data_IF_126465600302
#
_entry.id   IF_126465600302
#
_cell.length_a   1.000
_cell.length_b   1.000
_cell.length_c   1.000
_cell.angle_alpha   90.00
_cell.angle_beta   90.00
_cell.angle_gamma   90.00
#
_symmetry.space_group_name_H-M   'P 1'
#
loop_
_entity.id
_entity.type
_entity.pdbx_description
1 polymer ?
#
# COMPACT_ATOMS: atom_id res chain seq x y z
N UNK A 1 -4.26 -3.60 -8.68
CA UNK A 1 -3.34 -3.60 -8.25
C UNK A 1 -1.82 -4.37 -9.26
N UNK A 2 -2.58 -5.41 -10.01
CA UNK A 2 -1.43 -6.42 -10.51
C UNK A 2 -1.04 -5.43 -12.00
N UNK A 3 -1.87 -4.50 -12.68
CA UNK A 3 -1.47 -3.36 -13.30
C UNK A 3 -0.89 -2.61 -13.52
N UNK A 4 -1.51 -1.69 -11.86
CA UNK A 4 -0.33 -0.62 -11.47
C UNK A 4 1.30 -0.96 -11.19
N UNK A 5 1.30 -2.21 -10.73
CA UNK A 5 2.58 -2.75 -10.33
C UNK A 5 3.21 -3.49 -11.67
N UNK A 6 2.61 -3.60 -12.82
CA UNK A 6 3.54 -4.04 -14.08
C UNK A 6 3.21 -2.25 -14.98
N UNK A 7 2.74 -1.44 -14.14
CA UNK A 7 3.15 -0.18 -14.98
C UNK A 7 4.72 0.30 -14.17
N UNK A 8 4.38 0.34 -12.96
CA UNK A 8 5.48 0.91 -12.28
C UNK A 8 6.86 0.55 -12.64
N UNK A 9 6.61 -0.99 -12.72
CA UNK A 9 8.14 -1.94 -13.26
C UNK A 9 8.17 -1.87 -14.18
N UNK A 10 7.22 -1.31 -15.31
CA UNK A 10 7.78 -0.63 -16.64
C UNK A 10 8.14 0.67 -16.37
N UNK A 11 8.14 1.40 -16.10
CA UNK A 11 8.37 2.79 -15.75
C UNK A 11 9.65 3.35 -14.85
N UNK A 12 9.91 2.76 -13.56
CA UNK A 12 10.53 2.63 -12.72
C UNK A 12 11.14 1.77 -12.15
N UNK A 13 11.24 1.12 -12.88
CA UNK A 13 11.36 -0.87 -12.15
C UNK A 13 10.97 -0.99 -10.56
N UNK A 14 9.55 -0.39 -10.27
CA UNK A 14 8.92 -0.02 -8.89
C UNK A 14 9.94 1.27 -7.68
N UNK A 15 10.47 1.60 -8.25
CA UNK A 15 11.41 2.35 -7.28
C UNK A 15 10.47 4.11 -7.33
N UNK A 16 10.13 4.71 -6.39
CA UNK A 16 9.04 5.93 -5.97
C UNK A 16 10.34 7.01 -6.04
N UNK A 17 11.37 6.65 -5.73
CA UNK A 17 12.43 7.73 -5.43
C UNK A 17 13.15 8.23 -6.81
N UNK A 18 12.94 7.47 -8.05
CA UNK A 18 13.65 7.93 -9.14
C UNK A 18 13.76 9.26 -9.70
N UNK A 19 14.60 9.48 -10.27
CA UNK A 19 14.99 10.95 -11.08
C UNK A 19 15.41 11.17 -12.22
N UNK A 20 15.00 10.73 -13.40
CA UNK A 20 14.99 10.41 -14.47
C UNK A 20 15.89 11.59 -15.52
N UNK A 21 16.81 11.45 -16.19
CA UNK A 21 17.54 12.11 -16.96
C UNK A 21 16.59 13.15 -18.15
N UNK A 22 15.67 12.37 -18.49
CA UNK A 22 14.60 13.26 -19.12
C UNK A 22 13.18 13.72 -18.68
N UNK A 23 13.41 14.47 -17.53
CA UNK A 23 12.59 15.59 -16.66
C UNK A 23 11.03 14.57 -15.90
N UNK A 24 11.56 13.24 -15.95
CA UNK A 24 10.21 12.60 -15.83
C UNK A 24 10.56 11.93 -14.05
N UNK A 25 9.64 12.09 -13.19
CA UNK A 25 10.00 11.60 -11.62
C UNK A 25 9.23 10.39 -10.96
N UNK A 26 9.60 9.59 -9.95
CA UNK A 26 9.00 8.75 -9.17
C UNK A 26 8.57 7.26 -10.18
N UNK A 27 8.10 6.96 -9.19
CA UNK A 27 7.52 5.09 -9.68
C UNK A 27 6.51 5.34 -10.99
N UNK A 28 5.85 6.43 -10.98
CA UNK A 28 4.92 6.30 -12.53
C UNK A 28 5.40 7.64 -13.27
N UNK A 29 6.79 7.96 -13.18
CA UNK A 29 7.28 8.62 -14.29
C UNK A 29 6.66 10.05 -14.81
N UNK A 30 6.21 10.63 -13.83
CA UNK A 30 5.49 12.05 -13.88
C UNK A 30 6.66 13.33 -14.42
N UNK A 31 5.89 14.06 -15.35
CA UNK A 31 6.80 15.42 -15.35
C UNK A 31 5.95 16.26 -14.40
N UNK A 32 6.34 17.49 -13.74
CA UNK A 32 5.92 17.92 -12.98
C UNK A 32 5.08 19.29 -13.48
N UNK A 33 5.18 19.34 -14.22
CA UNK A 33 3.62 19.96 -14.83
C UNK A 33 1.79 19.11 -14.91
N UNK A 34 2.31 18.06 -15.33
CA UNK A 34 1.40 16.75 -15.04
C UNK A 34 1.05 16.60 -13.53
N UNK A 35 2.61 16.31 -12.36
CA UNK A 35 2.38 16.37 -11.18
C UNK A 35 1.32 17.18 -10.58
N UNK A 36 1.22 18.95 -11.11
CA UNK A 36 0.79 19.97 -10.46
C UNK A 36 -0.71 19.88 -10.88
N UNK A 37 -0.84 19.75 -11.46
CA UNK A 37 -2.24 19.54 -12.20
C UNK A 37 -3.23 18.26 -12.10
N UNK A 38 -2.63 17.47 -11.28
CA UNK A 38 -3.71 16.69 -10.09
C UNK A 38 -3.41 17.22 -8.70
N UNK A 39 -2.74 17.86 -8.44
CA UNK A 39 -2.67 19.00 -7.06
C UNK A 39 -1.83 18.48 -6.42
N UNK A 40 -0.53 17.70 -6.90
CA UNK A 40 1.16 17.53 -6.26
C UNK A 40 1.79 19.25 -6.27
N UNK A 41 2.54 18.90 -4.94
CA UNK A 41 3.98 19.63 -5.20
C UNK A 41 4.61 19.50 -5.12
N UNK A 42 6.26 20.15 -5.46
CA UNK A 42 7.24 19.94 -5.39
C UNK A 42 7.23 18.74 -6.60
N UNK A 43 8.29 18.09 -6.82
CA UNK A 43 8.58 16.64 -7.15
C UNK A 43 8.34 15.78 -6.86
N UNK A 44 7.76 15.07 -7.76
CA UNK A 44 6.86 13.57 -7.34
C UNK A 44 7.50 12.61 -7.34
N UNK A 45 9.20 12.64 -6.92
CA UNK A 45 10.41 11.52 -6.56
C UNK A 45 10.61 11.74 -4.74
N UNK A 46 10.05 13.17 -4.45
CA UNK A 46 10.54 13.81 -3.18
C UNK A 46 9.03 13.35 -2.49
N UNK A 47 7.69 12.89 -3.24
CA UNK A 47 6.38 12.79 -2.50
C UNK A 47 6.40 11.23 -1.60
N UNK A 48 5.94 11.36 -0.45
CA UNK A 48 5.82 9.22 -0.35
C UNK A 48 4.96 8.74 -1.27
N UNK A 49 5.06 7.73 -1.32
CA UNK A 49 4.92 6.36 -2.51
C UNK A 49 3.45 6.24 -1.87
N UNK A 50 2.47 6.84 -0.95
CA UNK A 50 0.84 6.84 -1.04
C UNK A 50 0.67 8.28 -1.65
N UNK A 51 1.24 9.44 -2.02
CA UNK A 51 1.21 10.49 -2.15
C UNK A 51 1.23 9.88 -3.66
N UNK A 52 2.57 9.48 -4.49
CA UNK A 52 2.44 9.33 -5.86
C UNK A 52 1.46 8.17 -6.41
N UNK A 53 0.86 7.09 -5.44
CA UNK A 53 0.22 6.17 -5.96
C UNK A 53 -1.83 7.58 -5.89
N UNK A 54 -1.38 8.11 -4.76
CA UNK A 54 -3.09 8.65 -4.82
C UNK A 54 -3.19 9.79 -6.06
N UNK A 55 -1.87 10.43 -6.76
CA UNK A 55 -1.83 11.54 -7.81
C UNK A 55 -1.90 10.28 -8.90
N UNK A 56 -1.15 9.60 -8.97
CA UNK A 56 -1.15 8.51 -10.22
C UNK A 56 -2.67 7.62 -10.28
N UNK A 57 -3.51 7.46 -9.32
CA UNK A 57 -4.72 7.16 -9.48
C UNK A 57 -5.78 8.15 -9.70
N UNK A 58 -5.54 9.48 -9.67
CA UNK A 58 -6.49 10.71 -9.73
C UNK A 58 -5.89 10.73 -11.20
N UNK A 59 -4.82 11.02 -11.88
CA UNK A 59 -4.55 10.94 -13.15
C UNK A 59 -5.39 10.56 -14.38
N UNK A 60 -4.89 8.91 -13.76
CA UNK A 60 -5.80 7.81 -13.85
C UNK A 60 -7.68 8.07 -14.42
N UNK A 61 -8.06 8.81 -12.99
CA UNK A 61 -10.03 8.57 -13.20
C UNK A 61 -9.90 10.19 -14.19
N UNK A 62 -8.52 10.50 -14.62
CA UNK A 62 -9.07 11.67 -15.53
C UNK A 62 -8.56 11.37 -16.97
N UNK A 63 -7.69 10.78 -17.13
CA UNK A 63 -7.22 10.01 -18.68
C UNK A 63 -7.38 8.77 -19.16
N UNK A 64 -7.74 8.19 -18.17
CA UNK A 64 -7.08 6.91 -18.04
C UNK A 64 -5.75 6.25 -18.04
N UNK A 65 -5.13 5.39 -19.04
CA UNK A 65 -4.34 4.90 -18.80
C UNK A 65 -3.47 5.89 -20.44
N UNK A 66 -3.59 6.56 -21.05
CA UNK A 66 -3.38 7.37 -21.67
C UNK A 66 -1.81 8.37 -21.63
N UNK A 67 -1.53 8.72 -19.72
CA UNK A 67 -0.32 9.81 -19.97
C UNK A 67 0.74 8.64 -20.02
N UNK A 68 0.66 7.02 -20.17
CA UNK A 68 1.97 6.36 -19.74
C UNK A 68 1.43 5.37 -20.75
N UNK A 69 3.17 5.63 -21.22
CA UNK A 69 3.43 4.83 -22.58
C UNK A 69 3.62 3.30 -22.51
N UNK A 70 4.15 3.24 -21.25
CA UNK A 70 4.42 1.80 -20.48
C UNK A 70 2.85 0.96 -20.54
N UNK A 71 2.03 1.83 -20.38
CA UNK A 71 0.77 1.11 -20.24
C UNK A 71 0.09 1.20 -21.44
N UNK A 72 0.43 1.17 -22.45
CA UNK A 72 0.27 0.52 -24.22
C UNK A 72 1.04 0.14 -24.56
N UNK A 73 2.17 -0.42 -24.00
CA UNK A 73 3.32 -1.13 -23.94
C UNK A 73 2.91 -2.17 -23.34
N UNK A 74 2.22 -2.40 -21.89
CA UNK A 74 2.17 -3.57 -21.37
C UNK A 74 0.43 -4.21 -21.60
N UNK A 75 -0.03 -3.26 -22.46
CA UNK A 75 -1.46 -3.58 -23.14
C UNK A 75 -2.46 -3.59 -21.75
N UNK A 76 -2.46 -2.96 -20.95
CA UNK A 76 -3.28 -2.65 -19.71
C UNK A 76 -4.56 -2.04 -19.97
N UNK A 77 -5.61 -2.58 -19.27
CA UNK A 77 -7.25 -2.95 -19.77
C UNK A 77 -7.62 -1.23 -18.94
N UNK A 78 -7.95 -0.62 -19.44
CA UNK A 78 -9.21 0.08 -18.51
C UNK A 78 -9.97 -0.47 -17.39
N UNK A 79 -10.17 0.36 -16.37
CA UNK A 79 -11.37 -0.83 -15.57
C UNK A 79 -12.58 0.70 -15.59
N UNK A 80 -13.84 0.48 -15.41
CA UNK A 80 -15.05 1.22 -15.20
C UNK A 80 -15.08 2.71 -14.85
N UNK A 81 -13.82 2.85 -14.01
CA UNK A 81 -13.68 4.63 -13.51
C UNK A 81 -12.54 5.16 -14.51
N UNK A 82 -12.06 4.55 -15.30
CA UNK A 82 -10.98 5.25 -16.24
C UNK A 82 -11.85 6.24 -16.97
N UNK A 83 -11.05 7.33 -16.99
CA UNK A 83 -11.64 8.62 -17.82
C UNK A 83 -13.57 8.98 -17.45
N UNK A 84 -13.56 8.54 -15.71
CA UNK A 84 -14.49 8.70 -15.33
C UNK A 84 -14.55 10.14 -14.40
N UNK A 85 -13.60 11.09 -14.45
CA UNK A 85 -13.41 12.31 -14.42
C UNK A 85 -13.62 12.77 -12.58
N UNK A 86 -14.03 11.60 -11.66
CA UNK A 86 -14.34 11.25 -10.55
C UNK A 86 -12.54 11.59 -9.57
N UNK A 87 -12.89 12.65 -8.55
CA UNK A 87 -11.52 12.60 -7.75
C UNK A 87 -11.99 11.81 -6.87
N UNK A 88 -10.53 10.72 -6.72
CA UNK A 88 -10.87 9.18 -5.92
C UNK A 88 -10.28 9.88 -4.56
N UNK A 89 -10.23 9.03 -3.52
CA UNK A 89 -10.22 9.36 -1.99
C UNK A 89 -8.84 8.58 -1.77
N UNK A 90 -8.31 9.27 -0.89
CA UNK A 90 -6.48 8.77 -0.46
C UNK A 90 -6.74 7.50 0.03
N UNK A 91 -7.49 7.11 0.66
CA UNK A 91 -7.80 5.34 1.15
C UNK A 91 -8.42 4.09 -0.64
N UNK A 92 -8.38 5.10 -1.63
CA UNK A 92 -8.66 4.43 -2.80
C UNK A 92 -7.26 4.08 -3.88
N UNK A 93 -6.48 5.08 -3.22
CA UNK A 93 -5.05 4.08 -3.93
C UNK A 93 -4.08 3.37 -3.45
N UNK A 94 -4.78 2.87 -2.20
CA UNK A 94 -3.70 2.10 -0.75
C UNK A 94 -3.82 0.67 -1.59
N UNK A 95 -4.59 0.10 -2.67
CA UNK A 95 -4.57 -0.97 -3.41
C UNK A 95 -3.62 -1.35 -4.40
N UNK A 96 -3.09 -0.29 -4.84
CA UNK A 96 -1.88 0.31 -5.73
C UNK A 96 -0.58 -0.26 -5.25
N UNK A 97 -0.40 0.45 -3.67
CA UNK A 97 1.01 0.16 -3.58
C UNK A 97 1.51 -1.30 -3.45
N UNK A 98 2.97 -1.29 -4.03
CA UNK A 98 3.59 -3.05 -4.06
C UNK A 98 3.34 -3.85 -2.98
N UNK A 99 2.78 -4.80 -3.05
CA UNK A 99 2.45 -6.07 -1.54
C UNK A 99 1.21 -5.47 -1.57
N UNK A 100 0.31 -4.56 -1.80
CA UNK A 100 -1.08 -4.26 -1.18
C UNK A 100 -1.78 -5.55 -1.81
N UNK A 101 -1.45 -6.31 -2.36
CA UNK A 101 -2.10 -7.58 -2.97
C UNK A 101 -1.87 -9.25 -2.71
N UNK A 102 -0.19 -9.00 -2.25
CA UNK A 102 0.40 -10.81 -1.60
C UNK A 102 -0.25 -10.45 0.02
N UNK A 103 -1.29 -10.48 0.40
CA UNK A 103 -1.44 -11.44 1.55
C UNK A 103 -0.65 -12.05 1.56
N UNK A 104 0.43 -12.57 2.81
CA UNK A 104 1.31 -13.86 2.41
C UNK A 104 0.22 -14.78 2.54
N UNK A 105 0.21 -16.04 2.33
CA UNK A 105 -0.63 -16.97 2.88
C UNK A 105 -0.59 -17.83 3.77
N UNK A 106 -1.26 -18.07 4.54
CA UNK A 106 -1.62 -17.85 5.79
C UNK A 106 -0.62 -18.51 6.49
N UNK A 107 0.22 -18.90 7.56
CA UNK A 107 1.32 -19.95 7.79
C UNK A 107 0.99 -21.05 8.22
N UNK A 108 -0.21 -21.27 8.64
CA UNK A 108 -0.57 -22.49 9.18
C UNK A 108 -0.81 -22.91 10.78
N UNK A 109 -0.36 -21.68 11.27
CA UNK A 109 0.11 -21.70 12.69
C UNK A 109 -0.31 -20.80 13.77
N UNK A 110 -1.24 -20.66 14.44
CA UNK A 110 -1.90 -19.72 15.20
C UNK A 110 -0.29 -19.44 16.03
N UNK A 111 -0.35 -17.58 16.33
CA UNK A 111 0.51 -17.79 17.35
C UNK A 111 0.24 -16.97 18.79
N UNK A 112 0.65 -16.65 19.42
CA UNK A 112 0.83 -16.35 20.83
C UNK A 112 2.02 -15.87 21.34
N UNK A 113 1.97 -14.74 22.21
CA UNK A 113 2.77 -14.10 23.35
C UNK A 113 4.06 -14.92 23.59
N UNK A 114 4.93 -14.61 23.35
CA UNK A 114 6.27 -15.24 24.03
C UNK A 114 6.95 -16.65 21.75
N UNK A 115 5.90 -16.18 21.13
CA UNK A 115 6.21 -17.16 20.12
C UNK A 115 7.32 -16.20 19.12
N UNK A 116 8.35 -16.76 18.34
CA UNK A 116 9.28 -16.00 16.98
C UNK A 116 9.43 -16.81 16.28
N UNK A 117 8.84 -16.45 14.82
CA UNK A 117 9.15 -16.36 13.48
C UNK A 117 9.03 -15.23 12.64
N UNK A 118 9.72 -16.08 11.39
CA UNK A 118 9.89 -15.22 10.23
C UNK A 118 8.73 -14.88 9.66
N UNK A 119 7.62 -14.95 9.55
CA UNK A 119 6.00 -14.89 9.74
C UNK A 119 5.53 -13.63 10.05
N UNK A 120 5.79 -14.05 11.60
CA UNK A 120 5.86 -12.71 12.79
C UNK A 120 6.58 -11.46 12.32
N UNK A 121 7.25 -11.65 11.58
CA UNK A 121 7.85 -10.39 11.05
C UNK A 121 7.82 -9.47 9.98
N UNK A 122 7.48 -10.49 8.73
CA UNK A 122 6.36 -9.89 7.93
C UNK A 122 5.14 -9.39 8.40
N UNK A 123 4.22 -9.83 9.15
CA UNK A 123 2.76 -9.04 10.11
C UNK A 123 3.40 -8.12 10.80
N UNK A 124 4.01 -7.78 11.61
CA UNK A 124 4.95 -6.99 12.13
C UNK A 124 4.91 -5.25 11.51
N UNK A 125 6.11 -5.78 9.77
CA UNK A 125 6.12 -5.04 9.12
C UNK A 125 4.80 -4.09 8.35
N UNK A 126 3.92 -5.25 8.21
CA UNK A 126 2.78 -5.07 7.67
C UNK A 126 1.98 -4.12 8.31
N UNK A 127 1.69 -3.87 10.20
CA UNK A 127 1.30 -3.35 10.98
C UNK A 127 1.99 -2.07 10.84
N UNK A 128 2.81 -1.76 10.03
CA UNK A 128 3.38 -0.20 10.13
C UNK A 128 2.54 0.43 9.06
N UNK A 129 1.87 -0.04 8.58
CA UNK A 129 0.87 0.61 7.29
C UNK A 129 -0.55 1.15 8.06
N UNK A 130 -0.52 0.63 9.30
CA UNK A 130 -1.55 1.06 10.18
C UNK A 130 -0.92 1.77 11.32
N UNK A 131 0.68 2.37 11.19
CA UNK A 131 0.94 3.33 12.06
C UNK A 131 1.93 2.42 13.14
N UNK A 132 1.95 1.00 13.14
CA UNK A 132 2.40 0.72 14.84
C UNK A 132 4.04 1.22 14.83
N UNK A 133 4.82 1.34 13.95
CA UNK A 133 6.25 1.28 14.17
C UNK A 133 6.71 0.55 14.85
N UNK A 134 6.43 -0.58 13.86
CA UNK A 134 7.37 -2.15 14.40
C UNK A 134 8.73 -1.94 14.15
N UNK A 135 10.12 -2.40 14.43
CA UNK A 135 11.04 -2.77 13.84
C UNK A 135 11.28 -3.71 13.13
N UNK A 136 10.18 -5.57 12.73
CA UNK A 136 10.18 -6.42 12.87
C UNK A 136 10.75 -7.08 13.84
N UNK A 137 10.64 -7.75 14.64
CA UNK A 137 11.95 -8.33 15.90
C UNK A 137 11.19 -9.89 15.23
N UNK A 138 10.30 -10.43 14.84
CA UNK A 138 9.75 -11.74 14.44
C UNK A 138 9.09 -12.05 15.99
N UNK A 139 9.37 -11.72 16.65
CA UNK A 139 9.14 -12.35 18.15
C UNK A 139 7.78 -11.36 18.83
N UNK A 140 7.06 -12.30 19.42
CA UNK A 140 5.41 -11.60 20.08
C UNK A 140 5.82 -11.42 21.12
N UNK A 141 6.13 -10.09 21.24
CA UNK A 141 6.20 -9.72 22.56
C UNK A 141 4.66 -8.33 22.61
N UNK A 142 4.65 -7.63 24.03
CA UNK A 142 4.01 -6.91 24.42
C UNK A 142 2.94 -5.69 23.25
N UNK A 143 4.44 -5.04 22.65
CA UNK A 143 4.05 -4.17 21.22
C UNK A 143 3.03 -4.79 20.12
N UNK A 144 3.07 -6.60 20.01
CA UNK A 144 2.64 -7.54 19.07
C UNK A 144 1.23 -7.69 19.40
N UNK A 145 1.11 -7.77 21.26
CA UNK A 145 0.03 -8.51 21.51
C UNK A 145 -1.08 -6.82 21.44
N UNK A 146 -1.08 -6.03 22.06
CA UNK A 146 -1.52 -4.40 21.93
C UNK A 146 -2.18 -4.40 20.26
N UNK A 147 -1.21 -4.52 19.31
CA UNK A 147 -1.76 -4.55 17.66
C UNK A 147 -2.54 -5.17 17.68
N UNK A 148 -2.26 -6.84 17.92
CA UNK A 148 -3.33 -7.99 17.75
C UNK A 148 -4.70 -7.77 18.12
N UNK A 149 -4.60 -7.36 19.61
CA UNK A 149 -6.06 -7.35 19.90
C UNK A 149 -6.66 -5.57 19.40
N UNK A 150 -6.03 -4.72 19.42
CA UNK A 150 -6.40 -3.86 18.81
C UNK A 150 -6.95 -4.20 16.82
N UNK A 151 -6.49 -4.83 16.35
CA UNK A 151 -6.62 -5.42 15.09
C UNK A 151 -7.77 -6.14 14.77
N UNK A 152 -7.91 -7.03 16.25
CA UNK A 152 -8.83 -7.80 16.35
C UNK A 152 -10.11 -7.38 16.43
N UNK A 153 -10.44 -6.18 17.25
CA UNK A 153 -11.38 -5.57 17.85
C UNK A 153 -11.70 -4.37 16.86
N UNK A 154 -10.93 -3.61 16.13
CA UNK A 154 -11.83 -3.29 14.54
C UNK A 154 -12.13 -3.50 13.78
N UNK A 155 -11.51 -5.27 13.60
CA UNK A 155 -12.43 -6.01 12.79
C UNK A 155 -13.45 -7.27 13.07
N UNK A 156 -14.38 -6.86 14.38
CA UNK A 156 -15.02 -7.69 14.86
C UNK A 156 -14.52 -9.06 14.73
N UNK A 157 -13.58 -9.49 15.56
CA UNK A 157 -12.62 -10.76 15.35
C UNK A 157 -13.05 -10.70 17.07
N UNK A 158 -13.12 -11.64 17.38
CA UNK A 158 -12.95 -11.89 18.88
C UNK A 158 -11.69 -12.31 19.70
N UNK A 159 -11.25 -11.14 20.24
CA UNK A 159 -10.28 -10.55 20.74
C UNK A 159 -9.51 -11.62 21.70
N UNK A 160 -8.89 -12.13 21.11
CA UNK A 160 -8.20 -13.77 22.05
C UNK A 160 -6.90 -13.05 22.19
N UNK A 161 -6.43 -12.22 21.55
CA UNK A 161 -4.95 -11.48 21.76
C UNK A 161 -4.19 -13.10 21.05
N UNK A 162 -4.56 -13.84 20.00
CA UNK A 162 -3.99 -14.76 19.28
C UNK A 162 -4.09 -14.67 17.71
N UNK A 163 -2.68 -14.48 17.49
CA UNK A 163 -2.95 -14.34 15.51
C UNK A 163 -3.10 -15.52 15.02
N UNK A 164 -4.23 -15.22 14.90
CA UNK A 164 -5.21 -16.89 14.10
C UNK A 164 -5.18 -16.49 12.46
N UNK A 165 -5.64 -17.23 11.29
CA UNK A 165 -5.70 -16.93 10.18
C UNK A 165 -6.62 -15.54 9.69
N UNK A 166 -7.55 -15.00 10.59
CA UNK A 166 -8.51 -14.44 10.47
C UNK A 166 -7.94 -12.92 10.99
N UNK A 167 -6.92 -12.79 12.20
CA UNK A 167 -6.15 -11.53 12.37
C UNK A 167 -5.17 -11.18 11.31
N UNK A 168 -4.79 -12.77 11.18
CA UNK A 168 -3.70 -12.41 9.64
C UNK A 168 -4.07 -11.72 8.65
N UNK A 169 -5.14 -12.42 8.03
CA UNK A 169 -5.68 -12.02 7.16
C UNK A 169 -6.33 -10.43 7.26
N UNK A 170 -6.82 -9.82 8.51
CA UNK A 170 -7.54 -8.56 8.63
C UNK A 170 -6.10 -7.19 8.47
N UNK A 171 -4.49 -7.53 8.59
CA UNK A 171 -3.70 -7.09 8.74
C UNK A 171 -3.28 -6.73 7.49
N UNK A 172 -4.02 -7.45 6.19
CA UNK A 172 -3.56 -6.78 4.83
C UNK A 172 -5.03 -6.37 4.42
N UNK A 173 -6.32 -6.69 4.64
CA UNK A 173 -7.76 -6.32 3.83
C UNK A 173 -8.72 -5.77 5.22
N UNK A 174 -8.24 -5.84 6.58
CA UNK A 174 -9.23 -5.42 6.90
C UNK A 174 -9.42 -3.85 7.49
N UNK A 175 -10.39 -3.38 8.64
CA UNK A 175 -10.20 -1.86 9.03
C UNK A 175 -8.83 -1.76 9.94
N UNK A 176 -8.02 -0.73 9.71
CA UNK A 176 -7.29 -0.34 10.16
C UNK A 176 -7.56 0.10 11.84
N UNK A 177 -7.14 -0.25 12.79
CA UNK A 177 -7.25 0.29 14.04
C UNK A 177 -6.80 1.71 14.55
N UNK A 178 -8.32 1.88 15.48
CA UNK A 178 -8.26 3.58 15.72
C UNK A 178 -6.96 3.46 16.93
N UNK A 179 -5.41 4.09 16.28
CA UNK A 179 -4.44 4.19 17.42
C UNK A 179 -4.95 5.62 18.98
N UNK A 180 -5.36 5.06 19.49
CA UNK A 180 -4.92 6.08 21.00
C UNK A 180 -4.18 6.78 20.43
N UNK A 181 -4.29 7.80 20.28
CA UNK A 181 -3.25 9.45 20.53
C UNK A 181 -2.61 9.23 22.39
N UNK A 182 -2.20 8.42 22.48
CA UNK A 182 -1.23 8.72 24.11
C UNK A 182 0.03 9.53 23.84
#
# INVERSE_FOLDING_TARGET
AAQWQTLRACESSGHYGVVAANGHYGAYQFDVSTWQSVGGTGFPSDASPAEQDYRALYLYRMRGWQPWECAGIRHLQPDADARSKRVPGRSESAYMAPGARQQPAWPGRVYQPGDCATELKAWQQRMNAYGYGFVGTGCYGNKTSQAVLALQAANGIKTSGLLGPKTWQAAWTGTPPKQGRG
#
